data_IF_645219418532
#
_entry.id   IF_645219418532
#
_cell.length_a   1.000
_cell.length_b   1.000
_cell.length_c   1.000
_cell.angle_alpha   90.00
_cell.angle_beta   90.00
_cell.angle_gamma   90.00
#
_symmetry.space_group_name_H-M   'P 1'
#
loop_
_entity.id
_entity.type
_entity.pdbx_description
1 polymer ?
#
# COMPACT_ATOMS: atom_id res chain seq x y z
N UNK A 1 13.32 -6.74 -6.33
CA UNK A 1 12.72 -6.59 -5.13
C UNK A 1 12.07 -6.16 -4.50
N UNK A 2 10.58 -6.24 -4.40
CA UNK A 2 9.85 -5.17 -4.10
C UNK A 2 10.24 -4.21 -2.20
N UNK A 3 10.73 -5.19 -1.44
CA UNK A 3 11.36 -4.42 -0.46
C UNK A 3 12.48 -3.62 -0.94
N UNK A 4 13.62 -4.19 -1.46
CA UNK A 4 14.67 -3.17 -2.00
C UNK A 4 14.36 -2.43 -2.36
N UNK A 5 13.72 -2.52 -3.27
CA UNK A 5 13.00 -0.76 -3.90
C UNK A 5 12.57 -0.11 -3.23
N UNK A 6 11.68 -0.33 -2.18
CA UNK A 6 10.61 0.31 -1.33
C UNK A 6 11.79 1.08 -0.51
N UNK A 7 13.03 0.03 0.18
CA UNK A 7 13.53 0.86 1.11
C UNK A 7 14.46 1.62 0.78
N UNK A 8 14.97 1.87 -1.06
CA UNK A 8 15.73 3.16 -1.49
C UNK A 8 14.36 4.06 -1.85
N UNK A 9 13.50 3.77 -2.23
CA UNK A 9 12.89 5.08 -2.08
C UNK A 9 12.14 5.59 -1.21
N UNK A 10 12.17 4.95 0.25
CA UNK A 10 11.69 5.52 1.36
C UNK A 10 12.93 6.23 1.80
N UNK A 11 14.28 6.20 1.28
CA UNK A 11 15.26 7.12 1.81
C UNK A 11 14.92 8.38 0.67
N UNK A 12 14.57 8.26 -0.47
CA UNK A 12 13.89 9.92 -1.01
C UNK A 12 12.76 10.13 -0.72
N UNK A 13 12.34 9.87 0.60
CA UNK A 13 11.26 10.51 0.91
C UNK A 13 9.89 10.27 0.56
N UNK A 14 9.89 8.81 -0.31
CA UNK A 14 8.91 8.09 -0.90
C UNK A 14 7.94 7.22 -0.44
N UNK A 15 6.85 7.56 0.10
CA UNK A 15 5.87 6.38 1.63
C UNK A 15 5.80 5.29 0.53
N UNK A 16 5.62 4.91 1.74
CA UNK A 16 5.12 3.04 1.15
C UNK A 16 3.91 2.74 2.19
N UNK A 17 2.81 2.28 1.54
CA UNK A 17 1.51 1.66 2.50
C UNK A 17 1.33 0.38 2.27
N UNK A 18 1.45 -0.24 3.51
CA UNK A 18 1.05 -1.89 3.56
C UNK A 18 -0.21 -2.15 3.67
N UNK A 19 -0.87 -2.96 2.75
CA UNK A 19 -2.26 -3.44 3.24
C UNK A 19 -2.20 -4.96 3.91
N UNK A 20 -3.25 -4.84 4.79
CA UNK A 20 -3.73 -6.11 5.52
C UNK A 20 -5.05 -6.67 5.49
N UNK A 21 -5.35 -7.72 5.92
CA UNK A 21 -6.42 -7.96 4.70
C UNK A 21 -7.09 -7.87 6.78
N UNK A 22 -8.27 -8.84 7.31
CA UNK A 22 -8.78 -9.00 8.14
C UNK A 22 -8.23 -9.69 9.23
N UNK A 23 -7.90 -10.76 8.31
CA UNK A 23 -6.55 -11.75 9.11
C UNK A 23 -5.37 -11.66 9.23
N UNK A 24 -5.33 -10.24 9.49
CA UNK A 24 -3.85 -9.73 9.66
C UNK A 24 -2.55 -10.00 8.78
N UNK A 25 -3.36 -10.38 7.24
CA UNK A 25 -2.12 -10.82 6.19
C UNK A 25 -2.14 -10.13 5.27
N UNK A 26 -0.89 -9.17 4.42
CA UNK A 26 -0.39 -8.76 3.51
C UNK A 26 -0.92 -9.11 2.61
N UNK A 27 -1.89 -7.84 1.97
CA UNK A 27 -2.29 -8.35 0.30
C UNK A 27 -1.74 -7.59 -0.49
N UNK A 28 -1.05 -6.58 -0.36
CA UNK A 28 -1.07 -5.39 -0.60
C UNK A 28 0.09 -4.38 -0.62
N UNK A 29 1.36 -3.77 -1.54
CA UNK A 29 2.02 -2.61 -0.70
C UNK A 29 1.72 -1.80 -1.85
N UNK A 30 1.73 -0.23 -1.49
CA UNK A 30 1.76 0.97 -2.18
C UNK A 30 2.69 1.80 -2.23
N UNK A 31 3.47 1.95 -3.15
CA UNK A 31 5.02 3.00 -3.29
C UNK A 31 4.58 3.86 -3.72
N UNK A 32 4.51 5.40 -3.03
CA UNK A 32 3.99 6.51 -3.83
C UNK A 32 2.91 7.21 -2.52
N UNK A 33 2.90 8.38 -3.32
CA UNK A 33 1.77 8.92 -2.45
C UNK A 33 0.23 8.40 -2.81
N UNK A 34 -0.92 8.17 -1.67
CA UNK A 34 -2.03 7.63 -2.40
C UNK A 34 -2.99 8.68 -1.56
N UNK A 35 -4.23 9.05 -2.19
CA UNK A 35 -5.47 9.07 -1.70
C UNK A 35 -6.29 8.60 -0.95
N UNK A 36 -6.12 8.45 0.11
CA UNK A 36 -7.51 7.29 0.93
C UNK A 36 -8.59 7.45 0.86
N UNK A 37 -9.41 8.54 0.44
CA UNK A 37 -10.57 9.34 0.17
C UNK A 37 -10.96 8.79 -1.53
N UNK A 38 -10.10 8.61 -1.78
CA UNK A 38 -10.83 7.65 -3.60
C UNK A 38 -11.91 6.97 -3.51
N UNK A 39 -12.75 6.96 -3.94
CA UNK A 39 -13.70 6.09 -3.90
C UNK A 39 -13.56 4.66 -4.72
N UNK A 40 -12.39 4.65 -5.91
CA UNK A 40 -11.91 3.87 -6.88
C UNK A 40 -11.06 2.64 -5.68
N UNK A 41 -10.38 3.80 -5.16
CA UNK A 41 -9.46 2.86 -3.92
C UNK A 41 -9.91 2.17 -2.99
N UNK A 42 -11.06 2.94 -2.18
CA UNK A 42 -12.02 2.21 -1.50
C UNK A 42 -12.98 0.92 -1.47
N UNK A 43 -13.29 1.05 -2.89
CA UNK A 43 -14.00 -0.13 -3.80
C UNK A 43 -13.31 -1.06 -3.65
N UNK A 44 -11.85 -0.71 -3.99
CA UNK A 44 -10.74 -2.31 -4.17
C UNK A 44 -10.70 -2.48 -3.00
N UNK A 45 -10.37 -1.86 -1.60
CA UNK A 45 -9.69 -2.34 -0.65
C UNK A 45 -11.28 -3.17 -0.14
N UNK A 46 -12.30 -3.13 -0.32
CA UNK A 46 -13.72 -3.55 -0.07
C UNK A 46 -14.26 -5.06 -0.29
N UNK A 47 -12.82 -5.34 -1.65
CA UNK A 47 -12.79 -6.63 -1.96
C UNK A 47 -11.83 -7.44 -1.37
N UNK A 48 -11.31 -7.18 -0.64
CA UNK A 48 -10.54 -8.08 0.38
C UNK A 48 -11.00 -8.15 1.70
N UNK A 49 -11.42 -7.59 1.92
CA UNK A 49 -12.11 -7.23 3.50
C UNK A 49 -13.72 -8.27 3.80
#
# INVERSE_FOLDING_TARGET
NPETLAKALALRGVPTTVLFNKEGKEFGRIIGSIDFGDKEFINWIKLYN
#
